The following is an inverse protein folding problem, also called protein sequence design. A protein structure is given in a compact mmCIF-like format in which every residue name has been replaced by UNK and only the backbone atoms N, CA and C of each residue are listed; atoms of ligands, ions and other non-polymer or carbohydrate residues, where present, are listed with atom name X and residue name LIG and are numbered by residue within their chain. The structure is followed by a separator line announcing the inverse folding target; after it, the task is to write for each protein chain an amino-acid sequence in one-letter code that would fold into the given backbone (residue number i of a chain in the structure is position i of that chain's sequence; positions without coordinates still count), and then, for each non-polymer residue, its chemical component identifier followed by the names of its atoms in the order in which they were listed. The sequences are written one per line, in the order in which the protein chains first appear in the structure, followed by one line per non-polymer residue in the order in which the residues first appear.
data_IF_776049908000
#
_entry.id   IF_776049908000
#
_cell.length_a   1.000
_cell.length_b   1.000
_cell.length_c   1.000
_cell.angle_alpha   90.00
_cell.angle_beta   90.00
_cell.angle_gamma   90.00
#
_symmetry.space_group_name_H-M   'P 1'
#
loop_
_entity.id
_entity.type
_entity.pdbx_description
1 polymer ?
#
# COMPACT_ATOMS: atom_id res chain seq x y z
N UNK A 1 11.80 -6.27 -17.74
CA UNK A 1 11.74 -6.38 -16.44
C UNK A 1 10.32 -6.80 -16.03
N UNK A 2 9.47 -7.14 -15.13
CA UNK A 2 8.51 -7.73 -14.71
C UNK A 2 7.70 -6.25 -14.49
N UNK A 3 5.98 -6.48 -14.59
CA UNK A 3 5.10 -5.53 -14.52
C UNK A 3 5.22 -5.30 -13.11
N UNK A 4 4.66 -3.93 -12.25
CA UNK A 4 4.24 -4.44 -11.16
C UNK A 4 2.87 -5.11 -10.55
N UNK A 5 2.73 -5.73 -9.49
CA UNK A 5 1.84 -6.16 -9.24
C UNK A 5 0.57 -4.68 -8.33
N UNK A 6 -0.38 -4.62 -8.74
CA UNK A 6 -1.11 -3.04 -8.01
C UNK A 6 -2.00 -3.80 -6.94
N UNK A 7 -1.79 -3.18 -5.93
CA UNK A 7 -2.34 -3.36 -4.50
C UNK A 7 -3.19 -2.06 -4.72
N UNK A 8 -4.55 -2.54 -4.00
CA UNK A 8 -5.41 -1.63 -3.24
C UNK A 8 -5.71 -1.73 -2.38
N UNK A 9 -5.50 -0.61 -1.23
CA UNK A 9 -6.24 -0.59 0.59
C UNK A 9 -7.63 0.12 0.09
N UNK A 10 -8.86 -0.90 0.62
CA UNK A 10 -10.08 0.07 0.60
C UNK A 10 -9.69 1.02 1.99
N UNK A 11 -9.25 0.66 3.07
CA UNK A 11 -8.95 1.12 4.30
C UNK A 11 -10.83 1.22 4.92
N UNK A 12 -11.27 0.17 4.86
CA UNK A 12 -12.48 -0.01 5.65
C UNK A 12 -12.82 0.72 7.13
N UNK A 13 -12.15 0.32 7.80
CA UNK A 13 -11.84 0.18 9.12
C UNK A 13 -11.44 1.57 9.55
N UNK A 14 -10.04 1.38 9.54
CA UNK A 14 -9.35 2.76 10.40
C UNK A 14 -9.79 4.64 9.31
N UNK A 15 -10.37 4.08 8.36
CA UNK A 15 -10.70 5.35 7.26
C UNK A 15 -9.93 6.88 7.76
N UNK A 16 -8.68 6.48 7.76
CA UNK A 16 -7.46 7.57 7.58
C UNK A 16 -7.18 8.35 6.38
N UNK A 17 -8.03 8.12 5.03
CA UNK A 17 -7.68 8.25 4.04
C UNK A 17 -9.13 8.68 3.66
N UNK A 18 -8.35 10.41 2.90
CA UNK A 18 -9.63 10.97 1.65
C UNK A 18 -10.93 10.18 1.45
N UNK A 19 -12.29 10.45 1.16
CA UNK A 19 -12.97 9.41 0.46
C UNK A 19 -12.99 10.17 -0.93
N UNK A 20 -12.77 11.21 -1.60
CA UNK A 20 -12.30 11.07 -2.46
C UNK A 20 -11.20 10.12 -3.75
N UNK A 21 -10.30 10.97 -2.51
CA UNK A 21 -8.88 9.98 -3.18
C UNK A 21 -9.15 8.21 -3.50
N UNK A 22 -9.80 7.85 -2.61
CA UNK A 22 -9.87 6.39 -2.42
C UNK A 22 -11.08 6.20 -3.49
N UNK A 23 -11.94 6.85 -3.77
CA UNK A 23 -13.17 6.57 -4.61
C UNK A 23 -12.56 6.71 -6.48
N UNK A 24 -11.54 8.06 -6.10
CA UNK A 24 -11.01 7.98 -7.47
C UNK A 24 -9.81 7.67 -7.90
N UNK A 25 -9.05 6.24 -7.03
CA UNK A 25 -8.09 5.51 -7.08
C UNK A 25 -8.70 4.52 -7.59
N UNK A 26 -9.33 4.17 -6.62
CA UNK A 26 -10.77 2.54 -7.03
C UNK A 26 -11.34 2.54 -8.50
N UNK A 27 -12.11 3.50 -8.99
CA UNK A 27 -12.29 3.94 -10.43
C UNK A 27 -11.40 3.89 -10.95
N UNK A 28 -10.22 4.75 -11.39
CA UNK A 28 -9.22 4.64 -12.09
C UNK A 28 -8.70 3.25 -12.19
N UNK A 29 -8.24 2.75 -11.26
CA UNK A 29 -7.75 0.94 -11.48
C UNK A 29 -9.11 -0.01 -12.04
N UNK A 30 -10.23 0.48 -11.98
CA UNK A 30 -11.44 -0.50 -12.68
C UNK A 30 -11.01 -0.05 -14.16
N UNK A 31 -10.74 1.05 -14.57
CA UNK A 31 -11.25 1.74 -15.59
C UNK A 31 -10.02 1.65 -16.71
N UNK A 32 -9.11 1.61 -15.90
CA UNK A 32 -7.39 0.99 -16.83
C UNK A 32 -7.77 -0.39 -17.06
N UNK A 33 -8.67 -1.62 -16.65
CA UNK A 33 -8.71 -2.69 -17.14
C UNK A 33 -7.01 -3.39 -16.45
N UNK A 34 -6.19 -2.75 -16.23
CA UNK A 34 -5.42 -3.16 -15.54
C UNK A 34 -5.36 -4.08 -14.54
N UNK A 35 -4.79 -5.34 -14.31
CA UNK A 35 -5.22 -6.46 -13.03
C UNK A 35 -4.72 -5.75 -11.55
N UNK A 36 -5.29 -5.78 -10.40
CA UNK A 36 -5.02 -5.63 -9.19
C UNK A 36 -5.95 -5.85 -8.19
N UNK A 37 -5.12 -6.30 -6.95
CA UNK A 37 -5.92 -6.80 -6.01
C UNK A 37 -5.84 -5.88 -5.23
N UNK A 38 -8.08 -5.60 -5.01
CA UNK A 38 -8.45 -4.81 -4.05
C UNK A 38 -8.61 -5.88 -2.54
N UNK A 39 -8.25 -4.85 -1.25
CA UNK A 39 -7.91 -5.75 -0.02
C UNK A 39 -9.16 -4.79 0.64
N UNK A 40 -9.86 -5.14 1.61
CA UNK A 40 -10.43 -4.77 2.72
C UNK A 40 -9.41 -3.52 3.66
N UNK A 41 -9.08 -3.78 3.95
CA UNK A 41 -7.77 -3.53 5.23
C UNK A 41 -6.16 -3.91 5.27
N UNK A 42 -5.14 -3.05 4.48
CA UNK A 42 -3.95 -4.25 5.51
C UNK A 42 -3.75 -4.05 6.29
N UNK A 43 -4.29 -3.33 7.36
CA UNK A 43 -3.70 -2.96 8.48
C UNK A 43 -4.55 -4.53 9.35
N UNK A 44 -5.80 -5.09 8.77
CA UNK A 44 -6.40 -5.75 9.39
C UNK A 44 -6.14 -7.33 8.65
N UNK A 45 -5.20 -7.49 7.43
CA UNK A 45 -4.49 -8.86 7.06
C UNK A 45 -3.28 -8.99 8.12
N UNK A 46 -2.89 -7.55 7.96
CA UNK A 46 -1.31 -7.77 8.91
C UNK A 46 -1.71 -8.08 10.39
N UNK A 47 -2.61 -7.29 10.98
CA UNK A 47 -3.38 -8.49 12.56
C UNK A 47 -3.36 -9.58 12.26
N UNK A 48 -4.19 -10.48 11.38
CA UNK A 48 -4.48 -11.55 11.27
C UNK A 48 -3.05 -12.49 10.64
N UNK A 49 -1.81 -11.85 10.13
CA UNK A 49 -0.80 -12.51 9.62
C UNK A 49 -1.57 -12.95 7.95
N UNK A 50 -2.30 -12.75 7.17
CA UNK A 50 -3.06 -13.17 6.26
C UNK A 50 -2.25 -13.94 5.26
N UNK A 51 -1.91 -15.19 4.60
CA UNK A 51 -1.12 -15.56 3.78
C UNK A 51 -1.03 -14.32 2.29
N UNK A 52 -2.29 -14.23 1.79
CA UNK A 52 -1.92 -12.52 1.09
C UNK A 52 -0.84 -12.19 1.01
N UNK A 53 -0.68 -12.35 1.88
CA UNK A 53 0.70 -10.21 2.36
C UNK A 53 1.98 -11.06 2.01
N UNK A 54 1.77 -12.51 2.40
CA UNK A 54 3.30 -13.04 1.73
C UNK A 54 3.45 -13.60 0.15
N UNK A 55 2.51 -14.23 -0.41
CA UNK A 55 2.28 -13.83 -1.50
C UNK A 55 2.43 -12.44 -2.35
N UNK A 56 1.72 -11.56 -2.24
CA UNK A 56 1.97 -9.91 -2.15
C UNK A 56 3.11 -9.85 -2.13
N UNK A 57 3.88 -9.66 -0.97
CA UNK A 57 5.38 -9.43 -1.06
C UNK A 57 6.41 -10.07 -2.16
N UNK A 58 5.67 -11.74 -2.06
CA UNK A 58 6.90 -12.60 -2.78
C UNK A 58 6.78 -12.61 -4.31
N UNK A 59 5.59 -11.43 -5.21
CA UNK A 59 4.83 -12.06 -6.45
C UNK A 59 6.14 -11.12 -7.55
N UNK A 60 6.88 -10.24 -6.61
CA UNK A 60 8.22 -9.26 -7.35
C UNK A 60 7.86 -7.88 -7.52
N UNK A 61 8.30 -7.27 -7.96
CA UNK A 61 8.18 -5.45 -8.02
C UNK A 61 5.80 -5.35 -7.66
N UNK A 62 5.92 -4.47 -6.74
CA UNK A 62 4.50 -4.43 -6.45
C UNK A 62 4.25 -2.35 -6.08
N UNK A 63 3.33 -2.52 -6.41
CA UNK A 63 3.04 -0.77 -6.17
C UNK A 63 1.61 -0.86 -5.73
N UNK A 64 1.35 0.03 -4.23
CA UNK A 64 0.30 0.10 -3.17
C UNK A 64 -0.26 1.20 -3.54
N UNK A 65 -1.64 1.19 -3.54
CA UNK A 65 -2.06 2.60 -3.29
C UNK A 65 -3.18 2.32 -1.71
N UNK A 66 -2.05 2.60 -0.83
CA UNK A 66 -2.64 2.49 0.68
C UNK A 66 -2.36 4.24 1.30
N UNK A 67 -2.06 4.00 2.82
CA UNK A 67 -1.97 5.07 3.51
C UNK A 67 -0.29 5.37 3.45
N UNK A 68 0.44 5.92 4.82
CA UNK A 68 1.83 6.44 4.89
C UNK A 68 2.88 4.89 4.34
N UNK A 69 4.23 5.20 3.64
CA UNK A 69 5.14 3.84 2.87
C UNK A 69 5.32 3.00 3.97
N UNK A 70 5.96 4.36 5.15
CA UNK A 70 6.61 3.40 6.74
C UNK A 70 5.40 2.37 7.25
N UNK A 71 4.10 2.89 7.15
CA UNK A 71 3.36 2.18 8.12
C UNK A 71 3.01 1.36 7.15
N UNK A 72 2.27 0.93 5.80
CA UNK A 72 2.43 -0.17 5.44
C UNK A 72 4.00 -1.12 5.26
N UNK A 73 5.39 -0.64 4.94
CA UNK A 73 5.83 -1.34 5.21
C UNK A 73 6.02 -2.52 6.73
N UNK A 74 5.40 -1.43 7.93
CA UNK A 74 5.75 -2.09 9.10
C UNK A 74 4.26 -3.10 9.13
N UNK A 75 3.10 -2.99 8.37
CA UNK A 75 2.14 -3.81 8.11
C UNK A 75 2.82 -5.12 7.90
N UNK A 76 3.55 -4.97 6.48
CA UNK A 76 3.59 -6.23 6.09
C UNK A 76 4.93 -7.28 6.55
N UNK A 77 5.81 -6.29 7.59
CA UNK A 77 7.19 -6.93 8.55
C UNK A 77 6.52 -7.67 9.62
N UNK A 78 5.19 -7.02 10.26
CA UNK A 78 4.12 -7.28 11.32
C UNK A 78 3.76 -8.64 11.07
N UNK A 79 3.30 -9.33 9.79
CA UNK A 79 2.94 -10.09 9.12
C UNK A 79 3.70 -11.49 9.15
N UNK A 80 5.03 -11.11 8.53
CA UNK A 80 5.82 -11.99 9.08
C UNK A 80 6.60 -12.20 7.04
N UNK A 81 5.95 -10.96 6.73
CA UNK A 81 6.02 -10.54 5.15
C UNK A 81 6.72 -9.61 4.39
N UNK A 82 8.01 -9.72 4.72
CA UNK A 82 8.72 -8.19 4.45
C UNK A 82 8.40 -7.68 2.93
N UNK A 83 8.62 -6.51 2.81
CA UNK A 83 8.43 -5.80 1.29
C UNK A 83 9.70 -5.25 1.20
N UNK A 84 9.90 -5.77 -0.18
CA UNK A 84 11.19 -5.43 -1.09
C UNK A 84 11.64 -4.05 -0.84
N UNK A 85 12.60 -3.44 -0.43
CA UNK A 85 12.82 -2.16 -0.61
C UNK A 85 13.06 -1.24 -1.75
N UNK A 86 13.82 -2.40 -2.80
CA UNK A 86 14.20 -1.76 -4.08
C UNK A 86 12.63 -2.02 -5.26
N UNK A 87 11.79 -2.79 -4.78
CA UNK A 87 10.94 -3.46 -5.62
C UNK A 87 9.25 -2.81 -5.27
N UNK A 88 9.17 -2.15 -4.24
CA UNK A 88 7.60 -1.73 -3.62
C UNK A 88 7.75 -0.12 -3.74
N UNK A 89 7.13 0.53 -4.34
CA UNK A 89 6.50 1.80 -4.03
C UNK A 89 4.84 1.65 -3.19
N UNK A 90 4.74 2.62 -2.52
CA UNK A 90 3.64 2.84 -1.59
C UNK A 90 3.18 3.96 -2.35
N UNK A 91 1.91 4.10 -3.05
CA UNK A 91 1.08 5.64 -3.67
C UNK A 91 0.43 5.89 -2.01
N UNK A 92 0.94 6.87 -1.57
CA UNK A 92 0.11 7.23 -0.15
C UNK A 92 -1.19 8.44 -0.79
N UNK A 93 -2.14 7.89 -0.36
CA UNK A 93 -3.46 8.25 -0.43
C UNK A 93 -3.89 8.67 0.73
N UNK A 94 -3.03 9.58 1.92
CA UNK A 94 -3.26 10.32 2.67
C UNK A 94 -3.43 11.74 2.68
N UNK A 95 -1.90 12.09 1.56
CA UNK A 95 -1.25 13.16 1.61
C UNK A 95 -1.62 13.61 0.19
N UNK A 96 -1.43 12.80 -1.21
CA UNK A 96 -1.50 13.24 -2.56
C UNK A 96 -2.98 13.30 -2.68
N UNK A 97 -3.74 14.45 -3.68
CA UNK A 97 -4.61 14.70 -4.59
C UNK A 97 -5.32 13.29 -5.20
N UNK A 98 -6.29 13.08 -5.76
CA UNK A 98 -7.18 12.42 -6.42
C UNK A 98 -6.24 12.13 -7.50
N UNK A 99 -5.53 13.10 -8.50
CA UNK A 99 -4.87 13.40 -9.73
C UNK A 99 -3.06 12.96 -9.63
N UNK A 100 -2.70 12.99 -8.68
CA UNK A 100 -1.45 12.88 -8.01
C UNK A 100 -1.53 10.83 -7.74
N UNK A 101 -2.47 10.37 -7.41
CA UNK A 101 -2.73 9.05 -6.94
C UNK A 101 -2.60 8.45 -7.88
N UNK A 102 -4.06 8.88 -9.31
CA UNK A 102 -3.75 8.23 -10.31
C UNK A 102 -2.76 8.63 -11.66
N UNK A 103 -2.70 9.02 -11.40
CA UNK A 103 -1.19 9.43 -11.77
C UNK A 103 0.20 8.40 -11.51
N UNK A 104 0.23 8.46 -9.99
CA UNK A 104 1.52 7.48 -9.77
C UNK A 104 1.08 5.96 -9.72
N UNK A 105 -0.26 5.60 -9.52
CA UNK A 105 -0.24 4.56 -10.04
C UNK A 105 0.02 3.59 -11.75
N UNK A 106 -0.22 4.70 -12.73
CA UNK A 106 -0.30 4.19 -14.02
C UNK A 106 1.34 4.62 -14.20
N UNK A 107 2.33 5.25 -13.66
CA UNK A 107 3.65 5.66 -13.62
C UNK A 107 4.28 4.54 -13.40
N UNK A 108 5.47 4.69 -13.83
CA UNK A 108 6.72 3.61 -13.66
C UNK A 108 6.75 3.32 -11.94
N UNK A 109 7.07 2.26 -11.84
CA UNK A 109 7.48 2.00 -10.36
C UNK A 109 8.76 2.77 -10.19
N UNK A 110 8.77 3.76 -8.76
CA UNK A 110 9.65 4.09 -8.51
C UNK A 110 9.83 3.82 -6.69
N UNK A 111 11.02 2.76 -6.24
CA UNK A 111 10.53 2.37 -5.15
C UNK A 111 10.48 3.84 -3.75
N UNK A 112 9.88 3.85 -2.81
CA UNK A 112 10.25 4.80 -1.70
C UNK A 112 9.70 4.19 -0.26
N UNK A 113 9.74 2.93 0.01
CA UNK A 113 9.90 2.51 1.27
C UNK A 113 11.06 2.89 2.18
N UNK A 114 11.10 3.50 3.73
CA UNK A 114 12.11 4.16 3.97
C UNK A 114 13.24 2.92 4.37
N UNK A 115 14.39 3.15 4.13
CA UNK A 115 15.82 2.23 4.85
C UNK A 115 15.46 2.57 5.96
N UNK A 116 16.18 1.46 6.53
CA UNK A 116 16.94 0.70 7.51
C UNK A 116 15.68 -0.27 8.07
N UNK A 117 16.48 -1.19 9.31
CA UNK A 117 15.58 -2.43 10.19
C UNK A 117 14.25 -1.84 10.56
N UNK A 118 13.10 -2.41 10.23
CA UNK A 118 11.68 -2.30 11.27
C UNK A 118 12.11 -3.03 12.71
N UNK A 119 12.08 -1.71 13.37
CA UNK A 119 12.04 -1.63 15.04
C UNK A 119 10.45 -1.47 15.49
N UNK A 120 10.66 -1.65 16.63
CA UNK A 120 9.81 -1.91 17.53
C UNK A 120 9.07 0.29 17.81
N UNK A 121 10.29 0.88 17.71
CA UNK A 121 10.26 2.48 17.76
C UNK A 121 9.68 2.92 16.30
N UNK A 122 9.33 2.00 15.49
CA UNK A 122 8.78 2.83 14.17
C UNK A 122 7.13 2.83 14.00
N UNK A 123 6.80 1.77 14.96
CA UNK A 123 5.35 1.48 14.88
C UNK A 123 4.93 2.91 15.06
N UNK A 124 3.81 3.19 13.96
CA UNK A 124 3.24 4.51 13.81
C UNK A 124 2.62 5.30 15.53
N UNK A 125 2.87 6.41 15.60
CA UNK A 125 1.58 6.67 16.92
C UNK A 125 0.63 6.49 16.36
N UNK A 126 -0.13 5.76 17.40
CA UNK A 126 -1.96 6.07 17.37
C UNK A 126 -2.09 7.61 17.91
N UNK A 127 -2.14 8.60 17.49
CA UNK A 127 -2.40 9.68 17.61
C UNK A 127 -4.18 9.47 17.65
N UNK A 128 -4.74 9.20 18.65
CA UNK A 128 -6.16 9.25 19.18
C UNK A 128 -6.24 10.83 19.35
N UNK A 129 -7.12 11.28 18.48
CA UNK A 129 -7.30 12.80 18.83
C UNK A 129 -7.79 13.05 20.21
#
# INVERSE_FOLDING_TARGET
MKAPVLVYCHCQYAQVLPEDVKRAALKHLSDSGEPFEAVPDLCELSARRDPALARLASAGPVKIAACFPRAVKWLFYSAGAPLGLAQTEVVNMRTLTAEQVTGALMAELTPNLPDGKVTAAERPAETST
#
